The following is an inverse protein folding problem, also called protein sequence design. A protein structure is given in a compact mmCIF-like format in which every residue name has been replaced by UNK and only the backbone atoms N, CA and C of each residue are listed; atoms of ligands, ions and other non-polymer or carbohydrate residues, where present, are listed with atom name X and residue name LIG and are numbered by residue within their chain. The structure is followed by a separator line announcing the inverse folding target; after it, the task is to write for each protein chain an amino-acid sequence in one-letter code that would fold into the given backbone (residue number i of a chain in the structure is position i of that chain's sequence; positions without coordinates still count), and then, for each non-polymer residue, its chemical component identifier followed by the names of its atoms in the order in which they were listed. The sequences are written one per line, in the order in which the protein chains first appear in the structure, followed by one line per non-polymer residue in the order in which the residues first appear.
data_IF_969343799207
#
_entry.id   IF_969343799207
#
_cell.length_a   1.000
_cell.length_b   1.000
_cell.length_c   1.000
_cell.angle_alpha   90.00
_cell.angle_beta   90.00
_cell.angle_gamma   90.00
#
_symmetry.space_group_name_H-M   'P 1'
#
loop_
_entity.id
_entity.type
_entity.pdbx_description
1 polymer ?
#
# COMPACT_ATOMS: atom_id res chain seq x y z
N UNK A 1 8.92 9.70 -3.99
CA UNK A 1 8.02 9.09 -2.83
C UNK A 1 6.76 8.94 -3.70
N UNK A 2 5.89 7.49 -2.74
CA UNK A 2 4.67 7.21 -3.95
C UNK A 2 3.66 7.47 -3.78
N UNK A 3 3.65 9.28 -3.27
CA UNK A 3 2.14 9.90 -2.66
C UNK A 3 1.53 9.15 -1.64
N UNK A 4 1.86 8.24 -0.44
CA UNK A 4 1.13 8.29 0.25
C UNK A 4 1.00 9.35 1.32
N UNK A 5 -0.02 10.36 1.70
CA UNK A 5 -0.25 10.98 2.14
C UNK A 5 -0.82 10.70 3.83
N UNK A 6 -1.44 9.45 3.81
CA UNK A 6 -2.53 8.46 4.37
C UNK A 6 -1.95 7.74 5.01
N UNK A 7 -0.92 7.28 6.30
CA UNK A 7 -0.54 6.50 6.76
C UNK A 7 -0.87 5.75 8.40
N UNK A 8 -0.95 4.73 8.42
CA UNK A 8 -0.74 4.29 10.10
C UNK A 8 0.43 3.05 10.31
N UNK A 9 0.89 2.91 11.28
CA UNK A 9 1.81 2.40 11.96
C UNK A 9 1.21 2.06 13.43
N UNK A 10 0.29 0.71 13.60
CA UNK A 10 0.31 0.20 14.80
C UNK A 10 0.50 -1.54 14.82
N UNK A 11 0.44 -1.84 16.56
CA UNK A 11 0.87 -2.91 16.54
C UNK A 11 0.16 -4.42 16.07
N UNK A 12 0.57 -5.14 15.13
CA UNK A 12 0.80 -5.85 14.44
C UNK A 12 -0.30 -7.37 14.93
N UNK A 13 -1.19 -8.05 14.62
CA UNK A 13 -2.18 -8.85 15.04
C UNK A 13 -1.43 -10.23 15.71
N UNK A 14 -0.12 -10.58 15.44
CA UNK A 14 0.93 -11.02 16.02
C UNK A 14 1.89 -10.38 17.16
N UNK A 15 2.24 -11.03 18.30
CA UNK A 15 3.16 -10.23 19.50
C UNK A 15 4.20 -9.73 18.58
N UNK A 16 5.24 -8.54 18.70
CA UNK A 16 6.15 -8.18 18.42
C UNK A 16 6.32 -7.53 16.72
N UNK A 17 5.15 -7.90 15.98
CA UNK A 17 4.60 -7.41 14.99
C UNK A 17 3.91 -5.90 14.95
N UNK A 18 4.55 -5.42 13.81
CA UNK A 18 3.87 -3.74 13.43
C UNK A 18 3.18 -4.20 12.32
N UNK A 19 2.12 -3.41 12.18
CA UNK A 19 1.04 -3.50 11.20
C UNK A 19 1.23 -1.98 10.57
N UNK A 20 1.45 -2.12 9.40
CA UNK A 20 1.48 -0.84 8.38
C UNK A 20 0.68 -0.58 7.40
N UNK A 21 -0.71 0.39 7.28
CA UNK A 21 -1.47 0.27 6.34
C UNK A 21 -1.24 1.65 5.75
N UNK A 22 -2.11 1.66 4.86
CA UNK A 22 -2.12 3.47 4.08
C UNK A 22 -3.16 3.33 2.60
N UNK A 23 -4.11 4.52 2.43
CA UNK A 23 -4.72 3.98 1.61
C UNK A 23 -4.75 5.16 0.36
N UNK A 24 -4.97 4.74 -0.65
CA UNK A 24 -4.91 6.04 -2.15
C UNK A 24 -6.23 6.02 -2.83
N UNK A 25 -6.64 7.01 -3.41
CA UNK A 25 -7.29 7.51 -3.82
C UNK A 25 -7.47 7.10 -5.31
N UNK A 26 -8.33 6.26 -5.61
CA UNK A 26 -8.48 5.66 -7.30
C UNK A 26 -9.10 6.90 -8.48
N UNK A 27 -8.00 6.94 -9.21
CA UNK A 27 -8.14 8.28 -9.84
C UNK A 27 -9.48 7.61 -10.76
N UNK A 28 -10.62 9.10 -11.35
CA UNK A 28 -11.86 8.26 -11.71
C UNK A 28 -12.92 7.95 -10.89
N UNK A 29 -12.69 7.37 -9.75
CA UNK A 29 -13.86 7.26 -8.93
C UNK A 29 -13.65 7.57 -7.60
N UNK A 30 -14.38 8.54 -7.21
CA UNK A 30 -14.70 9.75 -5.95
C UNK A 30 -14.68 9.11 -4.83
N UNK A 31 -15.24 8.00 -4.68
CA UNK A 31 -15.45 7.04 -3.48
C UNK A 31 -14.96 5.90 -3.27
N UNK A 32 -14.34 5.39 -4.09
CA UNK A 32 -13.02 4.03 -4.36
C UNK A 32 -11.94 4.79 -3.89
N UNK A 33 -11.15 3.99 -2.22
CA UNK A 33 -9.84 3.98 -2.11
C UNK A 33 -9.46 2.24 -2.11
N UNK A 34 -8.28 2.46 -2.61
CA UNK A 34 -7.49 1.18 -2.51
C UNK A 34 -6.63 1.40 -1.45
N UNK A 35 -6.61 0.08 -0.48
CA UNK A 35 -6.41 -0.12 1.07
C UNK A 35 -4.99 -0.58 0.75
N UNK A 36 -3.80 -0.41 1.57
CA UNK A 36 -2.38 -1.21 1.02
C UNK A 36 -1.80 -1.51 2.56
N UNK A 37 -2.07 -2.82 2.95
CA UNK A 37 -1.69 -3.22 4.55
C UNK A 37 -0.30 -4.00 4.18
N UNK A 38 0.32 -4.51 5.53
CA UNK A 38 1.17 -5.91 5.61
C UNK A 38 1.41 -5.45 6.63
N UNK A 39 2.21 -7.00 7.66
CA UNK A 39 2.91 -7.21 9.03
C UNK A 39 3.91 -7.13 8.52
N UNK A 40 4.87 -7.01 9.43
CA UNK A 40 6.35 -7.63 10.14
C UNK A 40 6.88 -7.44 11.12
N UNK A 41 7.45 -8.19 11.97
CA UNK A 41 8.28 -7.49 12.88
C UNK A 41 9.41 -6.17 13.19
N UNK A 42 9.23 -6.06 12.05
CA UNK A 42 10.32 -4.60 12.12
C UNK A 42 9.24 -3.80 10.86
N UNK A 43 8.93 -2.61 11.61
CA UNK A 43 8.21 -1.28 10.57
C UNK A 43 8.63 -0.71 9.69
N UNK A 44 10.12 -1.12 9.60
CA UNK A 44 10.89 -0.30 8.11
C UNK A 44 10.39 -1.56 7.02
N UNK A 45 10.57 -2.69 7.43
CA UNK A 45 9.94 -4.23 6.59
C UNK A 45 8.64 -3.79 6.23
N UNK A 46 7.63 -3.56 7.36
CA UNK A 46 6.29 -3.71 7.08
C UNK A 46 5.96 -2.09 5.73
N UNK A 47 6.63 -0.97 5.66
CA UNK A 47 6.25 -0.13 4.98
C UNK A 47 7.07 -0.36 3.70
N UNK A 48 8.10 -0.86 3.42
CA UNK A 48 8.71 -1.23 2.43
C UNK A 48 7.80 -2.68 1.86
N UNK A 49 6.99 -3.70 2.54
CA UNK A 49 6.25 -4.50 1.82
C UNK A 49 5.05 -3.76 1.16
N UNK A 50 4.37 -3.08 1.95
CA UNK A 50 3.20 -1.85 1.42
C UNK A 50 3.57 -1.21 -0.15
N UNK A 51 5.02 -0.78 -0.13
CA UNK A 51 5.50 0.15 -1.09
C UNK A 51 5.57 -0.99 -1.97
N UNK A 52 6.21 -1.86 -2.12
CA UNK A 52 6.34 -3.19 -3.17
C UNK A 52 4.63 -3.38 -3.57
N UNK A 53 4.36 -3.86 -2.92
CA UNK A 53 2.37 -4.11 -3.59
C UNK A 53 1.99 -2.70 -3.96
N UNK A 54 2.20 -1.02 -4.03
CA UNK A 54 1.90 0.10 -4.61
C UNK A 54 2.67 0.00 -5.99
N UNK A 55 3.86 -0.36 -6.61
CA UNK A 55 4.31 -0.32 -7.78
C UNK A 55 4.21 -1.56 -8.18
N UNK A 56 3.95 -2.67 -7.67
CA UNK A 56 3.23 -3.51 -8.48
C UNK A 56 1.70 -3.72 -9.32
N UNK A 57 1.04 -2.81 -8.17
CA UNK A 57 -0.38 -2.63 -8.77
C UNK A 57 -0.06 -1.48 -10.07
N UNK A 58 1.03 -0.04 -9.62
CA UNK A 58 1.03 0.82 -10.34
C UNK A 58 1.73 0.48 -11.95
N UNK A 59 2.87 -0.72 -11.62
CA UNK A 59 2.95 -0.84 -12.96
C UNK A 59 2.10 -2.35 -13.67
N UNK A 60 1.03 -2.70 -13.20
CA UNK A 60 -0.23 -3.41 -13.97
C UNK A 60 -1.12 -3.06 -14.58
N UNK A 61 -1.41 -1.81 -13.99
CA UNK A 61 -2.04 -0.90 -14.48
C UNK A 61 -1.77 0.36 -15.54
N UNK A 62 -0.08 0.10 -15.56
CA UNK A 62 0.49 0.66 -17.13
C UNK A 62 0.13 -0.24 -18.01
N UNK A 63 0.34 -1.50 -17.52
CA UNK A 63 0.72 -2.75 -19.19
C UNK A 63 -0.64 -2.82 -19.24
N UNK A 64 -2.36 -2.70 -18.50
CA UNK A 64 -3.25 -2.68 -19.15
C UNK A 64 -3.89 -1.25 -19.83
N UNK A 65 -3.12 -0.35 -19.27
CA UNK A 65 -3.41 0.91 -20.43
C UNK A 65 -2.87 0.86 -21.63
N UNK A 66 -1.69 0.14 -21.57
CA UNK A 66 -0.95 0.09 -22.94
C UNK A 66 -1.02 -0.79 -23.92
N UNK A 67 -2.06 -1.78 -23.58
CA UNK A 67 -2.67 -3.22 -24.24
C UNK A 67 -3.96 -2.61 -24.53
N UNK A 68 -4.71 -1.45 -24.44
CA UNK A 68 -6.13 -0.71 -25.22
C UNK A 68 -5.70 0.32 -26.38
#
# INVERSE_FOLDING_TARGET
AHGIRRFKIQPGSRSGEVHFSCVRSVSGLARVVQRYEAEAADPVRAARDVLQQIEQADSAMRRLAQAR
#
